data_IF_466283233239
#
_entry.id   IF_466283233239
#
_cell.length_a   1.000
_cell.length_b   1.000
_cell.length_c   1.000
_cell.angle_alpha   90.00
_cell.angle_beta   90.00
_cell.angle_gamma   90.00
#
_symmetry.space_group_name_H-M   'P 1'
#
loop_
_entity.id
_entity.type
_entity.pdbx_description
1 polymer ?
#
# COMPACT_ATOMS: atom_id res chain seq x y z
N UNK A 1 -26.64 -13.85 9.94
CA UNK A 1 -26.71 -15.12 10.88
C UNK A 1 -25.24 -16.01 10.50
N UNK A 2 -24.93 -16.51 9.73
CA UNK A 2 -23.80 -17.64 9.25
C UNK A 2 -22.54 -16.97 9.71
N UNK A 3 -22.55 -15.97 8.62
CA UNK A 3 -21.46 -15.21 8.84
C UNK A 3 -21.30 -14.53 10.26
N UNK A 4 -22.11 -14.25 11.11
CA UNK A 4 -21.96 -12.76 12.39
C UNK A 4 -21.06 -14.66 12.97
N UNK A 5 -21.56 -15.61 13.17
CA UNK A 5 -21.05 -16.32 14.23
C UNK A 5 -19.42 -16.80 13.82
N UNK A 6 -19.52 -17.06 12.04
CA UNK A 6 -18.10 -16.93 12.07
C UNK A 6 -16.71 -15.97 11.88
N UNK A 7 -17.24 -14.90 12.18
CA UNK A 7 -16.87 -13.65 12.18
C UNK A 7 -16.47 -13.66 13.94
N UNK A 8 -17.19 -13.78 14.83
CA UNK A 8 -17.55 -13.99 16.22
C UNK A 8 -16.35 -15.06 16.89
N UNK A 9 -15.95 -16.44 15.88
CA UNK A 9 -15.32 -17.19 16.29
C UNK A 9 -13.95 -17.32 16.25
N UNK A 10 -13.59 -16.25 14.96
CA UNK A 10 -12.38 -15.64 14.27
C UNK A 10 -11.78 -14.26 15.52
N UNK A 11 -12.91 -13.58 15.79
CA UNK A 11 -11.98 -12.77 17.00
C UNK A 11 -11.63 -13.36 18.10
N UNK A 12 -12.04 -14.42 18.45
CA UNK A 12 -12.11 -15.24 19.83
C UNK A 12 -10.63 -16.04 19.44
N UNK A 13 -10.57 -16.22 18.31
CA UNK A 13 -9.36 -16.72 17.81
C UNK A 13 -7.68 -15.82 17.75
N UNK A 14 -8.16 -15.15 17.38
CA UNK A 14 -6.62 -14.07 16.40
C UNK A 14 -6.72 -12.41 17.57
N UNK A 15 -7.69 -12.23 17.93
CA UNK A 15 -7.68 -10.78 18.89
C UNK A 15 -7.16 -11.07 20.43
N UNK A 16 -6.21 -10.49 20.65
CA UNK A 16 -6.48 -10.26 22.44
C UNK A 16 -6.37 -8.14 22.85
N UNK A 17 -6.84 -7.63 21.72
CA UNK A 17 -7.41 -6.39 21.36
C UNK A 17 -8.56 -5.77 22.16
N UNK A 18 -9.00 -4.84 22.74
CA UNK A 18 -10.49 -4.35 22.86
C UNK A 18 -10.46 -3.53 22.09
N UNK A 19 -9.37 -3.08 21.34
CA UNK A 19 -9.69 -1.91 20.75
C UNK A 19 -9.32 -1.76 19.39
N UNK A 20 -10.02 -3.65 18.44
CA UNK A 20 -9.74 -3.36 17.06
C UNK A 20 -10.89 -5.14 17.40
N UNK A 21 -11.33 -5.26 16.26
CA UNK A 21 -12.71 -5.62 15.89
C UNK A 21 -12.68 -6.11 14.75
N UNK A 22 -12.65 -7.98 14.20
CA UNK A 22 -13.64 -8.32 12.29
C UNK A 22 -14.64 -8.30 12.90
N UNK A 23 -15.25 -7.06 11.35
CA UNK A 23 -16.42 -7.09 11.31
C UNK A 23 -16.76 -7.18 9.78
N UNK A 24 -18.08 -7.19 9.28
CA UNK A 24 -18.56 -7.19 8.06
C UNK A 24 -18.28 -5.74 7.40
N UNK A 25 -17.24 -5.35 6.11
CA UNK A 25 -17.45 -4.21 5.76
C UNK A 25 -17.86 -3.86 4.07
N UNK A 26 -17.78 -3.37 3.48
CA UNK A 26 -18.43 -2.89 1.86
C UNK A 26 -18.55 -4.25 1.41
N UNK A 27 -19.94 -4.58 0.49
CA UNK A 27 -19.44 -5.68 -0.02
C UNK A 27 -19.23 -7.10 0.13
N UNK A 28 -19.95 -6.65 1.84
CA UNK A 28 -19.68 -7.95 2.82
C UNK A 28 -18.42 -8.92 2.90
N UNK A 29 -17.27 -7.78 2.42
CA UNK A 29 -15.87 -8.23 2.81
C UNK A 29 -15.52 -8.30 4.29
N UNK A 30 -14.71 -8.70 4.78
CA UNK A 30 -14.56 -8.67 6.28
C UNK A 30 -13.18 -8.11 6.74
N UNK A 31 -13.38 -6.92 6.92
CA UNK A 31 -12.61 -5.63 7.85
C UNK A 31 -12.08 -5.92 9.23
N UNK A 32 -10.90 -5.56 9.21
CA UNK A 32 -10.67 -4.61 11.20
C UNK A 32 -10.98 -3.66 10.88
N UNK A 33 -11.85 -3.39 11.72
CA UNK A 33 -11.93 -1.99 12.42
C UNK A 33 -11.26 -1.94 13.65
N UNK A 34 -10.25 -0.85 13.51
CA UNK A 34 -9.63 -0.07 15.13
C UNK A 34 -10.03 1.24 15.27
N UNK A 35 -10.29 1.14 16.99
CA UNK A 35 -10.48 2.49 17.15
C UNK A 35 -9.49 2.53 18.91
N UNK A 36 -8.39 3.41 18.49
CA UNK A 36 -7.93 3.85 20.42
C UNK A 36 -8.01 5.35 19.87
N UNK A 37 -7.59 5.90 21.48
CA UNK A 37 -7.12 7.02 21.29
C UNK A 37 -6.04 7.60 20.64
N UNK A 38 -4.81 7.08 19.81
CA UNK A 38 -4.22 7.57 19.22
C UNK A 38 -4.51 7.17 17.63
N UNK A 39 -5.39 6.44 16.91
CA UNK A 39 -5.81 6.14 15.61
C UNK A 39 -6.83 5.81 15.32
N UNK A 40 -8.14 6.21 14.31
CA UNK A 40 -8.90 4.97 13.84
C UNK A 40 -8.57 4.65 12.33
N UNK A 41 -8.51 3.14 12.67
CA UNK A 41 -8.23 2.78 10.66
C UNK A 41 -8.91 1.55 10.44
N UNK A 42 -9.04 1.09 9.13
CA UNK A 42 -9.80 0.38 8.28
C UNK A 42 -8.62 -1.00 7.76
N UNK A 43 -8.88 -2.13 8.10
CA UNK A 43 -8.09 -2.81 7.20
C UNK A 43 -8.79 -3.83 6.80
N UNK A 44 -9.09 -4.08 5.37
CA UNK A 44 -9.91 -5.39 5.07
C UNK A 44 -8.75 -6.85 4.86
N UNK A 45 -9.27 -7.79 4.96
CA UNK A 45 -8.54 -9.46 5.31
C UNK A 45 -8.11 -9.29 3.53
N UNK A 46 -9.43 -9.19 2.44
CA UNK A 46 -9.24 -9.08 0.69
C UNK A 46 -7.76 -7.73 0.93
N UNK A 47 -6.83 -8.65 0.47
CA UNK A 47 -5.70 -7.58 0.36
C UNK A 47 -4.34 -7.58 1.01
N UNK A 48 -5.57 -7.86 2.71
CA UNK A 48 -4.89 -7.01 3.86
C UNK A 48 -4.71 -5.86 3.76
N UNK A 49 -5.03 -4.94 2.53
CA UNK A 49 -5.62 -3.84 2.54
C UNK A 49 -6.10 -2.60 3.75
N UNK A 50 -5.24 -1.67 4.39
CA UNK A 50 -5.38 -0.23 4.83
C UNK A 50 -6.14 0.66 4.04
N UNK A 51 -7.48 0.82 3.95
CA UNK A 51 -8.14 1.16 3.56
C UNK A 51 -8.51 3.02 4.11
N UNK A 52 -8.11 2.69 5.20
CA UNK A 52 -8.65 4.21 5.74
C UNK A 52 -7.49 3.70 7.42
N UNK A 53 -7.05 5.03 7.27
CA UNK A 53 -6.21 5.79 8.18
C UNK A 53 -6.09 7.02 9.13
N UNK A 54 -7.04 7.43 10.11
CA UNK A 54 -6.67 8.90 10.21
C UNK A 54 -6.49 9.07 12.00
N UNK A 55 -5.14 9.28 12.59
CA UNK A 55 -4.27 9.58 13.57
C UNK A 55 -5.33 10.53 14.31
N UNK A 56 -5.42 10.74 15.53
CA UNK A 56 -5.89 11.74 16.50
C UNK A 56 -5.56 13.11 16.45
N UNK A 57 -6.67 14.21 16.12
CA UNK A 57 -6.19 15.14 15.40
C UNK A 57 -6.18 15.79 14.46
N UNK A 58 -6.04 14.22 13.51
CA UNK A 58 -5.87 14.71 11.70
C UNK A 58 -6.66 14.75 11.04
N UNK A 59 -6.98 15.17 9.88
CA UNK A 59 -7.52 14.54 9.05
C UNK A 59 -7.21 12.77 8.36
N UNK A 60 -8.07 12.15 7.47
CA UNK A 60 -8.00 10.81 6.72
C UNK A 60 -6.45 10.84 6.11
N UNK A 61 -5.98 10.40 6.35
CA UNK A 61 -4.41 10.66 5.55
C UNK A 61 -4.31 9.48 4.29
N UNK A 62 -5.13 8.61 4.11
CA UNK A 62 -5.43 7.77 2.81
C UNK A 62 -6.68 7.90 2.18
N UNK A 63 -6.18 7.77 0.97
CA UNK A 63 -7.66 8.57 -0.16
C UNK A 63 -8.25 6.90 -0.39
N UNK A 64 -9.15 6.78 -0.94
CA UNK A 64 -9.98 5.96 -0.75
C UNK A 64 -11.14 6.53 -1.75
N UNK A 65 -11.33 5.97 -2.94
CA UNK A 65 -12.08 6.11 -4.09
C UNK A 65 -13.50 5.74 -3.73
N UNK A 66 -14.39 6.45 -4.35
CA UNK A 66 -15.97 6.33 -4.38
C UNK A 66 -16.39 5.43 -4.83
N UNK A 67 -15.80 4.99 -5.88
CA UNK A 67 -16.34 4.30 -6.83
C UNK A 67 -15.42 2.63 -6.85
N UNK A 68 -14.76 2.42 -6.00
CA UNK A 68 -13.90 1.42 -5.72
C UNK A 68 -15.33 -0.10 -6.02
N UNK A 69 -14.37 -0.99 -6.45
CA UNK A 69 -15.17 -2.48 -5.91
C UNK A 69 -14.78 -2.90 -5.02
N UNK A 70 -16.08 -3.27 -4.32
CA UNK A 70 -15.88 -4.28 -3.05
C UNK A 70 -16.21 -5.59 -3.09
N UNK A 71 -15.33 -5.99 -4.01
CA UNK A 71 -16.03 -7.93 -4.27
C UNK A 71 -14.46 -8.54 -3.94
N UNK A 72 -14.82 -9.76 -3.63
CA UNK A 72 -14.00 -10.48 -3.71
C UNK A 72 -12.74 -11.21 -5.79
N UNK A 73 -11.53 -11.13 -5.65
CA UNK A 73 -11.05 -11.38 -7.04
C UNK A 73 -11.14 -9.60 -7.51
N UNK A 74 -11.59 -8.32 -6.97
CA UNK A 74 -11.21 -7.07 -7.79
C UNK A 74 -10.17 -6.44 -7.03
N UNK A 75 -9.49 -5.55 -7.36
CA UNK A 75 -8.71 -4.70 -6.15
C UNK A 75 -9.87 -3.28 -5.89
N UNK A 76 -9.14 -3.01 -4.42
CA UNK A 76 -9.69 -1.90 -3.65
C UNK A 76 -9.05 -0.90 -4.84
N UNK A 77 -9.57 0.43 -5.29
CA UNK A 77 -9.08 1.64 -5.26
C UNK A 77 -8.54 2.39 -3.93
N UNK A 78 -7.41 3.32 -3.75
CA UNK A 78 -7.15 3.28 -2.84
C UNK A 78 -6.40 2.77 -1.86
N UNK A 79 -6.65 3.42 -0.34
CA UNK A 79 -5.58 2.87 0.53
C UNK A 79 -4.24 2.62 0.17
N UNK A 80 -3.47 1.44 1.07
CA UNK A 80 -2.86 0.85 0.44
C UNK A 80 -2.46 -0.54 0.20
N UNK A 81 -3.01 -0.75 -1.24
CA UNK A 81 -3.01 -1.96 -1.74
C UNK A 81 -1.05 -2.71 -1.46
N UNK A 82 -1.00 -4.22 -1.62
CA UNK A 82 0.38 -4.58 -1.65
C UNK A 82 0.08 -5.20 -3.26
N UNK A 83 1.42 -5.15 -3.60
CA UNK A 83 1.74 -5.07 -5.33
C UNK A 83 2.64 -6.32 -4.88
N UNK A 84 2.78 -7.73 -5.59
CA UNK A 84 3.71 -9.02 -5.34
C UNK A 84 2.94 -10.22 -6.45
N UNK A 85 3.52 -11.26 -6.92
CA UNK A 85 4.96 -10.81 -7.11
C UNK A 85 5.83 -10.03 -8.36
N UNK A 86 5.01 -8.64 -8.92
CA UNK A 86 5.49 -7.95 -9.82
C UNK A 86 4.31 -6.95 -9.82
N UNK A 87 5.08 -5.74 -10.46
CA UNK A 87 4.74 -4.51 -10.18
C UNK A 87 4.06 -4.12 -11.61
N UNK A 88 3.19 -3.66 -12.00
CA UNK A 88 2.29 -3.31 -13.49
C UNK A 88 2.03 -4.41 -13.88
N UNK A 89 1.87 -4.28 -14.96
CA UNK A 89 1.65 -5.87 -16.44
C UNK A 89 2.31 -6.82 -16.06
N UNK A 90 2.03 -8.06 -16.03
CA UNK A 90 3.20 -8.93 -15.83
C UNK A 90 3.88 -9.20 -17.76
N UNK A 91 4.85 -9.16 -17.58
CA UNK A 91 5.93 -8.92 -19.06
C UNK A 91 5.57 -9.84 -19.75
N UNK A 92 5.53 -11.59 -19.42
CA UNK A 92 5.25 -12.64 -20.36
C UNK A 92 3.51 -13.40 -20.16
N UNK A 93 3.06 -12.62 -19.61
CA UNK A 93 1.53 -12.89 -19.50
C UNK A 93 1.18 -11.86 -19.52
N UNK A 94 -0.32 -11.04 -20.22
CA UNK A 94 -1.05 -9.85 -20.44
C UNK A 94 -1.84 -10.00 -19.88
N UNK A 95 -2.70 -11.57 -19.48
CA UNK A 95 -3.82 -12.13 -19.20
C UNK A 95 -3.79 -12.19 -17.33
N UNK A 96 -2.58 -12.17 -17.02
CA UNK A 96 -2.13 -11.83 -15.47
C UNK A 96 -2.82 -10.65 -15.03
N UNK A 97 -3.28 -10.70 -13.80
CA UNK A 97 -3.45 -9.43 -12.47
C UNK A 97 -2.45 -8.75 -12.80
N UNK A 98 -2.59 -7.34 -13.12
CA UNK A 98 -1.89 -5.79 -13.04
C UNK A 98 -1.13 -6.23 -11.37
N UNK A 99 0.01 -5.66 -10.86
CA UNK A 99 0.43 -5.51 -9.79
C UNK A 99 0.63 -6.72 -9.40
N UNK A 100 0.87 -7.93 -9.55
CA UNK A 100 0.58 -9.08 -8.97
C UNK A 100 -0.80 -9.69 -8.36
N UNK A 101 -0.95 -10.78 -7.71
CA UNK A 101 -2.16 -11.31 -7.42
C UNK A 101 -2.71 -10.82 -5.48
N UNK A 102 -1.82 -10.66 -4.86
CA UNK A 102 -2.19 -10.61 -3.41
C UNK A 102 -3.04 -10.26 -2.98
N UNK A 103 -3.14 -8.15 -3.96
CA UNK A 103 -4.17 -7.92 -3.31
C UNK A 103 -5.64 -8.02 -3.45
N UNK A 104 -5.95 -9.02 -4.48
CA UNK A 104 -7.12 -9.49 -5.03
C UNK A 104 -7.35 -10.76 -4.29
N UNK A 105 -6.64 -10.93 -3.12
CA UNK A 105 -7.52 -12.14 -2.55
C UNK A 105 -7.46 -12.09 -0.71
N UNK A 106 -8.09 -12.88 -0.21
CA UNK A 106 -7.96 -13.10 1.12
C UNK A 106 -7.11 -13.15 1.78
N UNK A 107 -6.11 -12.81 2.95
CA UNK A 107 -5.23 -12.78 3.58
C UNK A 107 -5.94 -13.36 5.04
N UNK A 108 -5.02 -14.62 5.84
CA UNK A 108 -5.47 -15.02 7.02
C UNK A 108 -4.79 -13.71 7.65
N UNK A 109 -5.62 -13.63 8.93
CA UNK A 109 -5.58 -12.90 10.13
C UNK A 109 -4.55 -14.29 11.11
N UNK A 110 -3.58 -13.98 11.86
CA UNK A 110 -2.58 -14.79 12.62
C UNK A 110 -2.92 -14.12 14.07
N UNK A 111 -2.65 -12.77 14.12
CA UNK A 111 -2.65 -12.03 15.56
C UNK A 111 -3.20 -10.66 15.72
N UNK A 112 -4.01 -10.00 16.34
CA UNK A 112 -4.41 -8.93 16.68
C UNK A 112 -3.99 -8.37 18.16
N UNK A 113 -3.36 -7.65 18.26
CA UNK A 113 -2.30 -7.20 19.41
C UNK A 113 -2.68 -6.01 19.98
N UNK A 114 -2.16 -5.28 21.39
CA UNK A 114 -2.52 -4.06 21.47
C UNK A 114 -0.67 -4.07 21.75
N UNK A 115 -0.17 -2.63 21.56
CA UNK A 115 0.84 -2.35 21.44
C UNK A 115 1.47 -1.03 22.35
N UNK A 116 2.55 -0.22 22.71
CA UNK A 116 2.51 0.63 23.59
C UNK A 116 2.37 1.99 23.20
N UNK A 117 1.57 2.92 23.75
CA UNK A 117 1.26 4.22 22.80
C UNK A 117 -0.30 4.10 22.12
N UNK A 118 -1.01 3.23 22.57
CA UNK A 118 -2.63 3.02 21.82
C UNK A 118 -2.52 2.73 20.75
N UNK A 119 -1.41 2.25 20.32
CA UNK A 119 -1.23 1.80 18.67
C UNK A 119 -2.02 0.01 19.01
N UNK A 120 -2.34 -0.14 17.87
CA UNK A 120 -3.02 -1.95 17.29
C UNK A 120 -2.10 -2.83 16.45
N UNK A 121 -1.15 -3.58 16.43
CA UNK A 121 -0.70 -4.27 15.52
C UNK A 121 -1.66 -5.51 14.71
N UNK A 122 -1.58 -5.86 13.47
CA UNK A 122 -1.74 -7.06 13.03
C UNK A 122 -1.31 -7.43 12.11
N UNK A 123 -0.95 -9.21 12.14
CA UNK A 123 -0.40 -9.84 11.70
C UNK A 123 -1.28 -10.97 10.59
N UNK A 124 -0.99 -10.07 9.29
CA UNK A 124 -1.48 -11.02 8.29
C UNK A 124 -0.38 -11.97 7.63
N UNK A 125 -1.30 -13.21 7.20
CA UNK A 125 -0.44 -14.41 6.15
C UNK A 125 -1.08 -14.42 5.30
N UNK A 126 -0.20 -14.82 3.49
CA UNK A 126 -0.91 -15.97 2.73
C UNK A 126 0.46 -16.31 2.41
N UNK A 127 0.07 -17.35 1.58
CA UNK A 127 1.18 -17.81 0.64
C UNK A 127 0.84 -18.72 -0.48
N UNK A 128 1.61 -19.61 -1.16
CA UNK A 128 1.87 -20.03 -2.71
C UNK A 128 0.19 -21.25 -2.10
N UNK A 129 -0.27 -21.23 -2.96
CA UNK A 129 -1.43 -22.33 -3.87
C UNK A 129 -1.63 -22.69 -5.15
N UNK A 130 -2.35 -23.66 -5.40
CA UNK A 130 -2.68 -24.02 -6.95
C UNK A 130 -3.19 -22.98 -7.87
N UNK A 131 -4.03 -22.25 -7.17
CA UNK A 131 -3.60 -20.95 -8.11
C UNK A 131 -3.01 -19.89 -8.08
N UNK A 132 -2.45 -19.41 -7.21
CA UNK A 132 -1.36 -18.55 -7.43
C UNK A 132 0.46 -19.27 -8.41
N UNK A 133 0.02 -20.42 -8.10
CA UNK A 133 1.30 -20.97 -8.82
C UNK A 133 0.78 -21.42 -10.60
N UNK A 134 -0.38 -20.71 -11.09
CA UNK A 134 -0.34 -20.88 -12.19
C UNK A 134 0.03 -19.56 -12.68
N UNK A 135 0.36 -18.76 -11.93
CA UNK A 135 0.93 -17.36 -12.41
C UNK A 135 1.97 -17.02 -12.35
N UNK A 136 2.79 -17.64 -11.20
CA UNK A 136 4.17 -17.80 -10.30
C UNK A 136 4.12 -19.54 -10.22
N UNK A 137 5.35 -20.05 -10.18
CA UNK A 137 5.36 -21.47 -10.20
C UNK A 137 6.08 -21.92 -9.15
N UNK A 138 5.96 -20.45 -8.03
CA UNK A 138 7.30 -20.97 -6.73
C UNK A 138 6.44 -20.42 -5.27
N UNK A 139 6.83 -21.40 -4.45
CA UNK A 139 6.28 -21.53 -2.91
C UNK A 139 6.84 -20.92 -2.35
N UNK A 140 5.86 -19.78 -1.87
CA UNK A 140 6.04 -18.26 -0.68
C UNK A 140 5.47 -18.44 0.51
N UNK A 141 6.08 -17.67 1.39
CA UNK A 141 4.79 -17.27 2.94
C UNK A 141 5.13 -15.46 2.40
N UNK A 142 3.99 -15.03 2.59
CA UNK A 142 4.10 -13.56 3.03
C UNK A 142 3.18 -13.49 4.08
N UNK A 143 4.12 -12.30 5.68
CA UNK A 143 3.81 -12.08 6.28
C UNK A 143 3.80 -10.19 6.20
N UNK A 144 2.92 -9.71 6.80
CA UNK A 144 2.15 -8.60 6.43
C UNK A 144 2.01 -8.01 8.27
N UNK A 145 2.86 -7.02 8.57
CA UNK A 145 2.69 -6.60 9.88
C UNK A 145 1.90 -5.35 9.68
N UNK A 146 1.07 -4.68 10.57
CA UNK A 146 0.50 -3.23 10.22
C UNK A 146 0.09 -2.91 11.72
N UNK A 147 0.92 -1.71 12.09
CA UNK A 147 0.80 -1.27 12.96
C UNK A 147 0.35 0.02 13.35
N UNK A 148 -0.70 0.34 14.39
CA UNK A 148 -1.75 1.66 13.65
C UNK A 148 -1.97 2.08 15.30
N UNK A 149 -1.23 3.43 15.02
CA UNK A 149 -1.28 4.39 16.01
C UNK A 149 -0.99 6.04 15.86
N UNK A 150 -0.14 6.77 16.27
CA UNK A 150 -0.19 8.23 15.76
C UNK A 150 1.24 7.68 14.45
N UNK A 151 2.03 7.00 14.13
CA UNK A 151 1.95 6.53 13.07
C UNK A 151 1.51 5.43 12.47
N UNK A 152 1.58 5.38 11.11
CA UNK A 152 1.58 3.34 10.75
C UNK A 152 2.50 3.12 9.97
N UNK A 153 2.87 2.03 11.02
CA UNK A 153 3.98 1.16 10.61
C UNK A 153 3.57 -0.25 9.84
N UNK A 154 4.46 -0.72 8.37
CA UNK A 154 4.14 -1.16 7.62
C UNK A 154 5.04 -2.42 7.60
N UNK A 155 5.23 -3.82 7.49
CA UNK A 155 6.49 -4.09 7.21
C UNK A 155 5.97 -5.69 6.29
N UNK A 156 6.37 -5.93 5.19
CA UNK A 156 6.01 -6.90 4.65
C UNK A 156 7.32 -7.68 4.74
N UNK A 157 6.85 -9.43 4.91
CA UNK A 157 8.30 -9.78 4.91
C UNK A 157 7.63 -11.43 3.95
N UNK A 158 8.98 -11.46 3.00
CA UNK A 158 8.56 -12.86 2.12
C UNK A 158 9.55 -13.23 1.93
N UNK A 159 9.62 -14.41 1.74
CA UNK A 159 9.91 -15.90 2.33
C UNK A 159 9.88 -16.91 1.12
N UNK A 160 11.06 -17.14 1.05
CA UNK A 160 11.35 -18.41 -0.27
C UNK A 160 10.66 -20.14 0.69
N UNK A 161 9.72 -20.61 0.41
CA UNK A 161 9.06 -21.59 0.89
C UNK A 161 9.90 -22.54 -0.06
N UNK A 162 10.47 -22.75 -1.50
CA UNK A 162 10.92 -23.51 -2.26
C UNK A 162 12.28 -23.98 -2.18
N UNK A 163 12.62 -24.95 -3.51
CA UNK A 163 13.90 -25.42 -3.56
C UNK A 163 14.68 -24.90 -4.78
N UNK A 164 14.06 -23.76 -5.42
CA UNK A 164 15.00 -23.07 -6.79
C UNK A 164 14.72 -21.02 -6.03
N UNK A 165 15.92 -20.72 -6.41
CA UNK A 165 15.77 -19.28 -6.07
C UNK A 165 14.70 -18.68 -6.89
N UNK A 166 13.90 -17.17 -6.67
CA UNK A 166 12.73 -16.79 -7.23
C UNK A 166 13.62 -15.46 -7.46
N UNK A 167 13.10 -14.51 -7.89
CA UNK A 167 13.18 -13.01 -8.05
C UNK A 167 11.28 -12.62 -8.52
N UNK A 168 11.47 -11.44 -7.10
CA UNK A 168 10.20 -10.86 -7.82
C UNK A 168 10.58 -9.31 -7.71
N UNK A 169 9.44 -8.55 -7.34
CA UNK A 169 9.12 -7.28 -7.71
C UNK A 169 7.49 -6.82 -6.25
N UNK A 170 7.91 -5.65 -5.19
CA UNK A 170 7.09 -5.77 -4.22
C UNK A 170 7.05 -4.07 -4.43
N UNK A 171 5.96 -3.54 -3.90
CA UNK A 171 5.12 -2.36 -3.62
C UNK A 171 4.32 -2.37 -2.69
N UNK A 172 4.58 -1.55 -1.62
CA UNK A 172 2.96 -0.57 -0.73
C UNK A 172 2.52 0.36 -1.67
N UNK A 173 1.52 0.16 -2.57
CA UNK A 173 0.73 0.91 -3.38
C UNK A 173 0.22 2.18 -2.22
N UNK A 174 0.49 3.05 -1.48
CA UNK A 174 0.13 4.23 -0.97
C UNK A 174 -0.85 5.24 -1.86
N UNK A 175 -2.04 5.41 -1.72
CA UNK A 175 -2.48 6.60 -2.10
C UNK A 175 -2.74 7.36 -0.74
N UNK A 176 -2.11 8.52 -0.83
CA UNK A 176 -2.27 9.75 -0.33
C UNK A 176 -3.21 10.61 -0.42
N UNK A 177 -4.47 10.93 0.79
CA UNK A 177 -5.11 11.63 0.33
C UNK A 177 -4.72 13.79 0.59
N UNK A 178 -4.87 14.12 -0.34
CA UNK A 178 -4.74 15.14 -0.05
C UNK A 178 -5.39 16.69 -0.58
N UNK A 179 -5.49 17.81 -0.24
CA UNK A 179 -5.99 18.76 -0.24
C UNK A 179 -6.36 19.26 -1.94
N UNK A 180 -5.42 19.27 -2.92
CA UNK A 180 -4.91 19.71 -4.23
C UNK A 180 -3.79 19.16 -4.74
N UNK A 181 -3.65 17.78 -5.57
CA UNK A 181 -2.33 17.69 -6.03
C UNK A 181 -2.14 19.00 -7.00
N UNK A 182 -2.49 19.85 -7.41
CA UNK A 182 -1.49 21.08 -8.15
C UNK A 182 -1.04 21.71 -7.07
N UNK A 183 -1.28 21.34 -6.23
CA UNK A 183 -0.50 22.48 -4.76
C UNK A 183 0.04 21.82 -4.01
N UNK A 184 0.39 20.52 -4.15
CA UNK A 184 1.49 19.55 -2.91
C UNK A 184 3.01 19.89 -3.85
N UNK A 185 3.43 19.37 -2.73
CA UNK A 185 5.41 19.31 -3.03
C UNK A 185 5.74 18.11 -2.20
N UNK A 186 6.25 16.98 -3.64
CA UNK A 186 7.08 16.36 -2.98
C UNK A 186 8.28 16.50 -2.96
N UNK A 187 8.98 16.35 -1.95
CA UNK A 187 10.49 16.89 -1.11
C UNK A 187 11.01 14.91 -1.09
N UNK A 188 12.44 15.25 -1.15
CA UNK A 188 13.46 13.96 -0.79
C UNK A 188 13.72 13.34 -2.41
N UNK A 189 13.58 13.67 -3.42
CA UNK A 189 13.78 13.01 -4.80
C UNK A 189 14.75 14.10 -5.36
N UNK A 190 15.20 14.85 -5.28
CA UNK A 190 16.11 16.13 -5.83
C UNK A 190 17.85 15.31 -5.94
N UNK A 191 18.01 15.79 -7.66
CA UNK A 191 18.93 14.55 -8.21
C UNK A 191 18.60 13.27 -8.27
N UNK A 192 17.66 12.89 -7.98
CA UNK A 192 17.48 10.83 -8.30
C UNK A 192 17.12 11.26 -9.45
N UNK A 193 17.32 9.90 -10.16
CA UNK A 193 17.02 9.46 -11.33
C UNK A 193 15.76 8.83 -11.27
N UNK A 194 14.79 9.09 -12.49
CA UNK A 194 13.70 8.10 -12.51
C UNK A 194 13.38 7.55 -14.15
N UNK A 195 12.47 6.49 -14.17
CA UNK A 195 12.06 6.07 -15.52
C UNK A 195 10.58 6.99 -15.85
N UNK A 196 10.15 7.89 -16.53
CA UNK A 196 9.15 8.25 -17.04
C UNK A 196 8.24 7.29 -17.82
N UNK A 197 7.20 6.42 -17.29
CA UNK A 197 6.75 5.41 -17.83
C UNK A 197 5.51 5.97 -19.05
N UNK A 198 5.06 7.42 -18.81
CA UNK A 198 4.27 8.45 -19.73
C UNK A 198 5.55 8.37 -21.11
N UNK A 199 6.58 8.62 -21.35
CA UNK A 199 7.25 8.86 -21.69
C UNK A 199 8.69 7.71 -22.63
N UNK A 200 8.03 6.63 -22.56
CA UNK A 200 8.29 5.22 -22.81
C UNK A 200 9.62 4.76 -22.21
N UNK A 201 9.85 4.99 -20.31
CA UNK A 201 10.39 4.72 -19.72
C UNK A 201 11.37 5.74 -20.16
N UNK A 202 11.83 6.88 -20.27
CA UNK A 202 12.97 7.67 -21.08
C UNK A 202 13.42 7.81 -18.81
N UNK A 203 15.07 7.44 -19.14
CA UNK A 203 15.67 7.71 -18.28
C UNK A 203 15.52 9.34 -17.79
N UNK A 204 15.31 9.81 -17.23
CA UNK A 204 15.41 11.35 -16.29
C UNK A 204 15.77 11.53 -15.21
N UNK A 205 16.40 12.90 -14.41
CA UNK A 205 16.54 13.07 -13.22
C UNK A 205 15.37 14.56 -12.52
N UNK A 206 15.18 14.07 -11.45
CA UNK A 206 14.19 15.11 -10.81
C UNK A 206 15.38 16.30 -10.40
N UNK A 207 15.06 17.94 -10.45
CA UNK A 207 15.41 19.03 -9.99
C UNK A 207 15.08 19.37 -8.85
N UNK A 208 15.50 19.82 -8.11
CA UNK A 208 14.54 20.29 -6.69
C UNK A 208 13.62 19.54 -6.28
N UNK A 209 12.36 20.79 -5.19
CA UNK A 209 11.01 19.24 -5.53
C UNK A 209 10.09 19.38 -6.49
N UNK A 210 9.65 18.23 -6.48
CA UNK A 210 8.55 17.47 -7.27
C UNK A 210 7.52 18.07 -7.24
N UNK A 211 6.80 18.99 -8.34
CA UNK A 211 5.39 19.31 -8.39
C UNK A 211 4.36 18.62 -9.72
N UNK A 212 2.88 17.97 -9.30
CA UNK A 212 2.54 17.80 -10.30
C UNK A 212 2.08 18.60 -11.27
N UNK A 213 1.84 18.60 -12.41
CA UNK A 213 1.46 19.67 -13.71
C UNK A 213 0.71 18.81 -14.94
N UNK A 214 0.94 17.78 -14.53
CA UNK A 214 0.42 16.63 -16.00
C UNK A 214 0.13 15.13 -15.37
N UNK A 215 -0.47 13.92 -15.92
CA UNK A 215 -0.67 12.80 -15.36
C UNK A 215 1.56 12.58 -15.21
N UNK A 216 1.08 11.99 -14.27
CA UNK A 216 2.73 11.55 -13.75
C UNK A 216 2.47 9.88 -13.21
N UNK A 217 3.84 8.82 -14.02
CA UNK A 217 4.17 7.96 -13.93
C UNK A 217 5.39 7.39 -13.78
N UNK A 218 6.00 8.02 -12.40
CA UNK A 218 7.70 7.88 -12.55
C UNK A 218 7.99 6.80 -11.77
N UNK A 219 9.08 6.49 -11.75
CA UNK A 219 9.17 5.20 -11.08
C UNK A 219 10.98 5.61 -10.82
N UNK A 220 11.05 5.94 -9.56
CA UNK A 220 12.61 6.28 -9.07
C UNK A 220 13.42 5.76 -8.44
N UNK A 221 14.26 4.44 -9.30
CA UNK A 221 15.10 3.24 -8.84
C UNK A 221 16.20 4.09 -7.79
N UNK A 222 17.15 2.92 -7.18
CA UNK A 222 17.93 3.70 -6.16
C UNK A 222 17.64 5.15 -5.60
N UNK A 223 16.14 5.26 -4.83
CA UNK A 223 15.24 6.00 -4.38
C UNK A 223 15.08 5.70 -2.97
N UNK A 224 16.16 4.86 -1.86
CA UNK A 224 15.78 4.20 -0.41
C UNK A 224 15.72 5.48 0.42
N UNK A 225 15.96 6.52 0.16
CA UNK A 225 15.59 7.33 1.44
C UNK A 225 14.28 8.09 1.29
N UNK A 226 14.03 8.48 2.44
CA UNK A 226 12.61 9.02 2.69
C UNK A 226 12.09 10.22 1.54
N UNK A 227 10.46 10.07 1.30
CA UNK A 227 9.66 11.07 0.68
C UNK A 227 9.09 11.80 1.82
N UNK A 228 8.49 13.50 1.59
CA UNK A 228 7.95 14.35 2.33
C UNK A 228 7.29 14.79 1.46
N UNK A 229 5.67 14.89 1.68
CA UNK A 229 4.53 14.96 1.04
C UNK A 229 3.92 16.60 1.90
N UNK A 230 4.50 17.57 0.91
CA UNK A 230 3.71 19.10 1.82
C UNK A 230 2.36 19.33 1.36
N UNK A 231 1.60 19.55 2.21
CA UNK A 231 -0.07 19.45 1.59
C UNK A 231 -0.22 20.69 2.57
N UNK A 232 -0.20 22.12 1.26
CA UNK A 232 -0.41 23.47 2.01
C UNK A 232 -2.27 23.51 2.26
N UNK A 233 -2.90 22.61 1.36
CA UNK A 233 -4.48 22.74 1.61
C UNK A 233 -4.72 22.25 2.90
N UNK A 234 -4.68 21.40 3.36
CA UNK A 234 -4.95 20.37 4.24
C UNK A 234 -3.90 20.70 5.70
N UNK A 235 -2.60 21.90 5.37
CA UNK A 235 -1.79 22.27 6.41
C UNK A 235 -1.26 20.93 6.96
N UNK A 236 -0.60 20.28 6.64
CA UNK A 236 0.08 19.23 6.83
C UNK A 236 1.26 18.67 6.14
N UNK A 237 2.28 18.03 6.58
CA UNK A 237 3.68 17.58 5.65
C UNK A 237 3.15 15.56 5.99
N UNK A 238 3.61 14.94 5.53
CA UNK A 238 3.16 13.55 5.30
C UNK A 238 4.33 13.04 5.25
N UNK A 239 5.49 11.88 5.83
CA UNK A 239 6.57 11.42 5.84
C UNK A 239 6.64 10.22 5.79
N UNK A 240 7.11 9.69 4.50
CA UNK A 240 7.18 8.55 4.45
C UNK A 240 8.94 7.77 4.70
N UNK A 241 9.15 6.90 5.76
CA UNK A 241 10.55 6.40 5.98
C UNK A 241 10.28 4.73 5.29
N UNK A 242 11.15 4.32 4.78
CA UNK A 242 11.86 3.05 3.91
C UNK A 242 13.04 2.65 4.72
N UNK A 243 12.44 1.32 4.68
CA UNK A 243 13.85 0.25 5.24
C UNK A 243 13.23 -0.74 3.88
N UNK A 244 15.06 -1.24 3.28
CA UNK A 244 15.25 -2.43 2.39
C UNK A 244 13.88 -2.16 1.82
N UNK A 245 14.15 -0.86 1.32
CA UNK A 245 12.72 -0.46 -0.25
C UNK A 245 14.06 0.53 -1.08
N UNK A 246 14.13 0.09 -1.84
CA UNK A 246 15.52 1.28 -3.34
C UNK A 246 14.55 1.93 -4.36
N UNK A 247 12.87 1.23 -4.54
CA UNK A 247 12.56 2.42 -5.22
C UNK A 247 11.21 2.96 -4.34
N UNK A 248 10.84 4.02 -5.50
CA UNK A 248 9.91 5.18 -5.08
C UNK A 248 8.93 5.64 -5.99
N UNK A 249 7.78 5.54 -6.07
CA UNK A 249 6.88 5.59 -7.01
C UNK A 249 6.01 6.42 -7.23
N UNK A 250 6.05 7.75 -7.43
CA UNK A 250 4.91 8.93 -7.57
C UNK A 250 4.10 8.58 -9.29
N UNK A 251 2.52 8.65 -8.57
CA UNK A 251 1.62 8.19 -9.12
C UNK A 251 0.68 9.07 -9.27
N UNK A 252 0.12 9.87 -10.66
CA UNK A 252 -1.31 10.66 -10.42
C UNK A 252 -1.54 10.25 -11.90
N UNK A 253 -3.02 9.79 -11.91
CA UNK A 253 -3.59 9.51 -13.35
C UNK A 253 -3.56 11.28 -14.49
N UNK A 254 -3.67 12.00 -13.41
CA UNK A 254 -4.80 13.61 -13.82
C UNK A 254 -6.06 13.20 -14.26
N UNK A 255 -6.32 14.25 -14.86
CA UNK A 255 -8.08 14.22 -15.26
C UNK A 255 -7.72 13.52 -16.55
N UNK A 256 -7.29 13.31 -17.99
CA UNK A 256 -7.30 12.21 -19.19
C UNK A 256 -7.06 10.95 -18.68
N UNK A 257 -5.94 10.56 -17.53
CA UNK A 257 -5.92 8.99 -17.01
C UNK A 257 -6.89 9.15 -16.23
N UNK A 258 -7.41 9.90 -15.64
CA UNK A 258 -9.10 9.44 -14.72
C UNK A 258 -9.63 8.65 -14.79
N UNK A 259 -10.42 9.29 -16.40
CA UNK A 259 -11.48 9.18 -17.58
C UNK A 259 -11.36 7.09 -17.16
N UNK A 260 -10.11 7.42 -18.18
CA UNK A 260 -9.91 5.45 -18.73
C UNK A 260 -10.14 4.59 -16.98
N UNK A 261 -10.13 4.79 -15.89
CA UNK A 261 -10.36 3.90 -14.23
C UNK A 261 -11.25 4.33 -14.15
N UNK A 262 -12.09 3.01 -14.56
CA UNK A 262 -13.81 3.28 -13.87
C UNK A 262 -14.06 3.10 -12.84
N UNK A 263 -13.08 2.44 -11.85
CA UNK A 263 -13.36 2.37 -10.43
C UNK A 263 -13.12 3.95 -9.63
N UNK A 264 -12.39 4.58 -10.35
CA UNK A 264 -11.95 6.47 -10.18
C UNK A 264 -12.98 6.90 -10.23
N UNK A 265 -13.16 7.90 -9.08
CA UNK A 265 -14.21 8.91 -9.35
C UNK A 265 -13.28 9.62 -10.20
N UNK A 266 -14.96 11.14 -10.98
CA UNK A 266 -14.15 11.42 -12.26
C UNK A 266 -12.85 12.78 -11.83
N UNK A 267 -13.18 13.38 -10.69
CA UNK A 267 -12.61 14.29 -10.46
C UNK A 267 -11.80 13.88 -9.02
N UNK A 268 -12.08 12.34 -8.47
CA UNK A 268 -11.10 12.34 -7.18
C UNK A 268 -9.99 12.41 -7.42
N UNK A 269 -9.12 12.38 -8.82
CA UNK A 269 -7.42 12.39 -8.95
C UNK A 269 -7.07 13.71 -8.38
N UNK A 270 -7.73 14.65 -8.21
CA UNK A 270 -7.57 16.36 -7.45
C UNK A 270 -6.63 15.63 -6.14
N UNK A 271 -7.75 14.82 -5.34
CA UNK A 271 -7.76 14.38 -4.07
C UNK A 271 -6.86 13.14 -3.55
N UNK A 272 -6.15 13.01 -4.80
CA UNK A 272 -4.98 11.77 -4.30
C UNK A 272 -3.34 11.80 -4.85
N UNK A 273 -3.00 11.23 -4.00
CA UNK A 273 -1.52 11.08 -4.68
C UNK A 273 -0.62 9.84 -4.31
N UNK A 274 -0.32 9.19 -5.41
CA UNK A 274 0.87 7.64 -4.72
C UNK A 274 1.57 8.41 -5.10
N UNK A 275 2.22 7.78 -3.36
CA UNK A 275 4.27 7.67 -3.39
C UNK A 275 4.14 6.43 -2.81
N UNK A 276 4.82 5.71 -3.64
CA UNK A 276 5.01 4.66 -3.04
C UNK A 276 6.39 4.10 -2.74
N UNK A 277 6.65 2.97 -1.70
CA UNK A 277 7.58 2.51 -1.86
C UNK A 277 7.70 0.90 -2.11
N UNK A 278 8.91 0.52 -2.74
CA UNK A 278 8.52 -1.10 -3.30
C UNK A 278 10.47 -0.93 -3.62
N UNK A 279 10.23 -2.49 -4.21
CA UNK A 279 11.53 -2.68 -5.10
C UNK A 279 11.09 -3.33 -6.11
N UNK A 280 11.22 -2.29 -7.47
CA UNK A 280 10.71 -2.53 -8.80
C UNK A 280 11.54 -2.59 -9.96
N UNK A 281 11.85 -2.99 -10.96
CA UNK A 281 12.44 -3.41 -11.99
C UNK A 281 14.10 -3.74 -11.50
N UNK A 282 15.34 -2.70 -11.28
CA UNK A 282 16.29 -3.28 -11.46
C UNK A 282 16.80 -3.27 -9.79
N UNK A 283 15.85 -2.57 -8.81
CA UNK A 283 15.84 -2.86 -7.33
C UNK A 283 14.78 -4.37 -6.83
N UNK A 284 14.39 -5.15 -7.86
CA UNK A 284 13.73 -6.52 -7.64
C UNK A 284 14.93 -7.49 -7.19
N UNK A 285 13.79 -7.82 -6.00
CA UNK A 285 14.81 -8.94 -4.98
C UNK A 285 14.73 -10.23 -5.46
N UNK A 286 15.62 -10.88 -4.96
CA UNK A 286 16.28 -12.60 -5.29
C UNK A 286 16.44 -13.56 -3.91
N UNK A 287 15.84 -14.13 -3.81
CA UNK A 287 15.89 -14.53 -2.61
C UNK A 287 16.21 -16.41 -3.20
N UNK A 288 17.16 -16.80 -2.59
CA UNK A 288 17.58 -18.58 -2.02
C UNK A 288 16.68 -19.17 -1.41
N UNK A 289 16.63 -20.26 -1.60
CA UNK A 289 15.06 -21.21 -0.98
C UNK A 289 15.89 -21.13 0.59
N UNK A 290 14.86 -21.16 1.57
CA UNK A 290 14.46 -20.59 3.03
C UNK A 290 15.37 -19.17 3.34
N UNK A 291 15.31 -18.18 2.34
CA UNK A 291 15.94 -17.22 2.75
C UNK A 291 14.08 -16.34 2.80
N UNK A 292 14.98 -15.21 3.01
CA UNK A 292 13.70 -14.12 3.76
C UNK A 292 14.18 -12.42 3.48
N UNK A 293 13.15 -11.97 3.05
CA UNK A 293 13.63 -10.14 2.89
C UNK A 293 11.76 -9.73 3.66
N UNK A 294 12.31 -8.30 4.24
CA UNK A 294 11.12 -7.72 4.72
C UNK A 294 11.81 -6.66 4.33
N UNK A 295 10.62 -5.39 3.50
CA UNK A 295 10.26 -4.31 3.36
C UNK A 295 10.06 -3.64 4.22
N UNK A 296 10.56 -2.39 4.79
CA UNK A 296 9.30 -1.70 6.12
C UNK A 296 9.18 -0.45 5.65
N UNK A 297 8.18 0.43 5.41
CA UNK A 297 7.75 1.76 5.76
C UNK A 297 6.80 2.46 6.18
N UNK A 298 7.27 3.36 7.13
CA UNK A 298 6.84 4.07 8.29
C UNK A 298 6.08 5.45 7.81
N UNK A 299 4.60 5.85 7.99
CA UNK A 299 4.13 7.15 7.45
C UNK A 299 4.08 8.03 8.58
N UNK A 300 4.44 8.99 8.89
CA UNK A 300 4.10 10.05 10.18
C UNK A 300 3.71 11.42 9.47
N UNK A 301 2.56 12.33 10.45
CA UNK A 301 2.39 13.21 10.04
C UNK A 301 2.87 14.40 10.77
N UNK A 302 3.26 15.65 10.61
CA UNK A 302 3.39 16.72 11.12
C UNK A 302 2.69 17.96 10.68
N UNK A 303 2.35 19.04 11.60
CA UNK A 303 1.84 19.89 10.50
C UNK A 303 2.99 20.89 10.20
N UNK A 304 2.08 21.60 9.27
CA UNK A 304 2.90 22.23 7.85
C UNK A 304 3.54 23.57 8.78
N UNK A 305 4.60 24.45 9.57
CA UNK A 305 4.93 25.54 9.88
C UNK A 305 5.18 26.38 9.24
N UNK A 306 5.22 26.09 7.83
CA UNK A 306 5.68 26.98 6.84
C UNK A 306 4.32 27.48 6.14
N UNK A 307 3.63 28.54 7.18
CA UNK A 307 2.55 29.17 6.76
C UNK A 307 3.06 30.76 5.61
#
# INVERSE_FOLDING_TARGET
>A
MPNDAKIANLNQRVSTSDNAQIVSGNGGLQKIQIKTAAAEAEIYLHGAQVTAWKPAGSDEVLFLSGKSHWQQGKAIRGGIPVCFPWFRAKADDPQAPAHGFVRTREWQVESITDEPGNAVSVLFWTGSDDITRRWWPFDFRLQYRITVGQGLSLALMIKNMGQSPFRFEEALHTYFNVGDVERVVVRGLDGVSYLDNRDGNRNKTQLGDLRLSAQTDNAFVNASGQAEIGDKVLGRRLRTEKRNSDSTIIWNPWRDGATSIGDLGDDQWRRMLCVEGGNILDSAVVLEPGEAHTMAIEITIAADLER
#
